data_IF_923992001639
#
_entry.id   IF_923992001639
#
_cell.length_a   1.000
_cell.length_b   1.000
_cell.length_c   1.000
_cell.angle_alpha   90.00
_cell.angle_beta   90.00
_cell.angle_gamma   90.00
#
_symmetry.space_group_name_H-M   'P 1'
#
loop_
_entity.id
_entity.type
_entity.pdbx_description
1 polymer ?
#
# COMPACT_ATOMS: atom_id res chain seq x y z
N UNK A 1 -34.78 -31.80 30.52
CA UNK A 1 -33.66 -31.85 29.37
C UNK A 1 -34.48 -30.41 28.26
N UNK A 2 -34.04 -29.42 27.99
CA UNK A 2 -34.09 -28.54 26.88
C UNK A 2 -33.59 -29.08 25.70
N UNK A 3 -34.47 -29.45 24.57
CA UNK A 3 -33.70 -29.41 23.21
C UNK A 3 -33.77 -27.65 22.30
N UNK A 4 -32.22 -27.88 22.89
CA UNK A 4 -31.78 -27.08 21.84
C UNK A 4 -32.09 -27.29 20.50
N UNK A 5 -32.88 -26.61 19.63
CA UNK A 5 -33.63 -26.72 18.29
C UNK A 5 -32.36 -26.31 17.74
N UNK A 6 -31.81 -27.07 16.49
CA UNK A 6 -30.87 -26.72 15.69
C UNK A 6 -31.73 -25.96 14.52
N UNK A 7 -30.56 -24.65 14.47
CA UNK A 7 -31.05 -23.69 13.20
C UNK A 7 -30.56 -24.66 12.02
N UNK A 8 -31.81 -25.25 11.41
CA UNK A 8 -31.35 -25.42 10.04
C UNK A 8 -31.10 -24.40 9.07
N UNK A 9 -30.06 -23.91 8.79
CA UNK A 9 -29.54 -23.07 7.10
C UNK A 9 -30.35 -23.52 6.24
N UNK A 10 -31.58 -23.34 6.45
CA UNK A 10 -32.36 -23.26 4.94
C UNK A 10 -32.49 -21.91 4.23
N UNK A 11 -31.22 -21.40 3.25
CA UNK A 11 -31.19 -20.68 2.91
C UNK A 11 -32.19 -20.37 1.88
N UNK A 12 -33.06 -19.16 2.15
CA UNK A 12 -34.37 -19.19 1.40
C UNK A 12 -33.88 -18.84 -0.30
N UNK A 13 -34.90 -19.20 -0.75
CA UNK A 13 -34.23 -19.23 -2.29
C UNK A 13 -34.93 -17.58 -2.58
N UNK A 14 -33.61 -17.40 -3.35
CA UNK A 14 -33.68 -15.89 -3.94
C UNK A 14 -35.00 -15.96 -5.08
N UNK A 15 -35.70 -14.53 -4.51
CA UNK A 15 -37.06 -14.22 -5.54
C UNK A 15 -37.18 -12.63 -5.65
N UNK A 16 -37.63 -12.09 -6.68
CA UNK A 16 -37.39 -11.16 -7.10
C UNK A 16 -38.40 -10.04 -6.27
N UNK A 17 -38.83 -10.90 -5.46
CA UNK A 17 -39.31 -9.71 -4.20
C UNK A 17 -38.37 -9.77 -2.67
N UNK A 18 -37.34 -10.56 -2.74
CA UNK A 18 -36.59 -10.32 -1.23
C UNK A 18 -35.05 -10.22 -2.02
N UNK A 19 -35.08 -10.01 -3.48
CA UNK A 19 -33.55 -9.55 -3.93
C UNK A 19 -33.28 -8.30 -3.64
N UNK A 20 -34.10 -7.01 -3.60
CA UNK A 20 -33.72 -6.03 -2.85
C UNK A 20 -33.27 -5.64 -1.35
N UNK A 21 -33.70 -6.90 -0.71
CA UNK A 21 -33.37 -6.85 0.70
C UNK A 21 -32.28 -7.66 0.98
N UNK A 22 -32.07 -8.84 0.18
CA UNK A 22 -30.69 -9.59 -0.11
C UNK A 22 -29.55 -7.99 0.22
N UNK A 23 -29.93 -7.64 -1.69
CA UNK A 23 -28.90 -6.49 -2.07
C UNK A 23 -28.49 -5.57 -0.90
N UNK A 24 -29.49 -4.86 -0.06
CA UNK A 24 -29.47 -4.31 0.87
C UNK A 24 -28.63 -4.67 2.04
N UNK A 25 -28.92 -5.94 2.41
CA UNK A 25 -28.18 -6.50 3.55
C UNK A 25 -26.21 -6.29 3.45
N UNK A 26 -25.93 -7.07 1.40
CA UNK A 26 -25.01 -6.89 1.41
C UNK A 26 -24.24 -5.67 0.91
N UNK A 27 -24.69 -5.36 0.88
CA UNK A 27 -24.80 -3.48 0.30
C UNK A 27 -23.79 -3.02 2.30
N UNK A 28 -24.96 -3.64 2.91
CA UNK A 28 -24.24 -3.04 4.94
C UNK A 28 -22.76 -3.98 4.95
N UNK A 29 -23.01 -5.17 4.31
CA UNK A 29 -22.10 -6.30 5.33
C UNK A 29 -20.84 -5.71 4.77
N UNK A 30 -20.78 -5.46 3.11
CA UNK A 30 -19.86 -4.84 2.61
C UNK A 30 -18.99 -3.56 2.97
N UNK A 31 -19.97 -2.36 3.76
CA UNK A 31 -19.43 -1.38 4.13
C UNK A 31 -18.86 -1.79 5.71
N UNK A 32 -19.69 -2.61 6.45
CA UNK A 32 -19.01 -3.13 7.59
C UNK A 32 -17.41 -4.27 7.30
N UNK A 33 -17.36 -4.87 6.39
CA UNK A 33 -16.07 -5.49 5.68
C UNK A 33 -14.88 -4.15 5.73
N UNK A 34 -15.51 -3.10 4.94
CA UNK A 34 -14.54 -2.09 4.99
C UNK A 34 -14.12 -1.27 5.94
N UNK A 35 -15.24 -0.74 6.93
CA UNK A 35 -14.91 -0.04 7.85
C UNK A 35 -13.58 -1.43 8.99
N UNK A 36 -13.79 -2.84 8.93
CA UNK A 36 -12.75 -3.55 9.52
C UNK A 36 -11.68 -3.60 8.86
N UNK A 37 -11.46 -3.65 7.71
CA UNK A 37 -10.26 -3.17 6.87
C UNK A 37 -9.77 -2.00 6.86
N UNK A 38 -9.97 -1.09 7.03
CA UNK A 38 -9.61 0.26 7.42
C UNK A 38 -8.79 0.24 9.35
N UNK A 39 -9.91 -0.10 9.90
CA UNK A 39 -9.05 -0.38 11.45
C UNK A 39 -8.17 -1.21 11.25
N UNK A 40 -7.72 -2.87 10.78
CA UNK A 40 -6.67 -3.38 11.03
C UNK A 40 -5.71 -2.50 10.03
N UNK A 41 -5.95 -2.07 8.67
CA UNK A 41 -5.16 -1.20 8.26
C UNK A 41 -4.46 0.05 9.41
N UNK A 42 -5.09 0.68 9.86
CA UNK A 42 -4.73 1.37 11.40
C UNK A 42 -4.09 1.01 12.45
N UNK A 43 -4.60 -0.40 12.61
CA UNK A 43 -3.68 -0.76 14.04
C UNK A 43 -2.01 -1.64 13.31
N UNK A 44 -2.69 -2.12 12.40
CA UNK A 44 -1.11 -2.39 11.77
C UNK A 44 -0.17 -1.50 10.94
N UNK A 45 -0.62 -0.11 10.76
CA UNK A 45 0.10 1.00 10.55
C UNK A 45 0.49 0.52 9.17
N UNK A 46 -0.53 0.01 8.25
CA UNK A 46 -0.61 -0.59 6.86
C UNK A 46 -0.71 1.02 5.77
N UNK A 47 -1.87 1.74 6.27
CA UNK A 47 -2.08 2.91 5.93
C UNK A 47 -1.56 4.27 6.53
N UNK A 48 -1.08 4.64 7.79
CA UNK A 48 -0.79 5.62 8.44
C UNK A 48 0.65 5.30 8.96
N UNK A 49 1.63 6.31 8.40
CA UNK A 49 3.18 6.63 8.50
C UNK A 49 3.80 5.53 7.07
N UNK A 50 3.50 5.93 6.11
CA UNK A 50 4.63 5.50 5.18
C UNK A 50 6.06 5.87 5.36
N UNK A 51 5.41 7.44 5.94
CA UNK A 51 6.77 8.84 6.42
C UNK A 51 7.23 8.27 7.99
N UNK A 52 7.36 6.89 7.78
CA UNK A 52 8.32 6.20 9.07
C UNK A 52 10.14 6.79 8.67
N UNK A 53 10.78 6.80 10.10
CA UNK A 53 12.23 6.81 9.81
C UNK A 53 12.84 5.81 9.72
N UNK A 54 13.15 5.08 8.66
CA UNK A 54 14.54 3.65 8.55
C UNK A 54 15.69 4.19 8.97
N UNK A 55 16.59 2.79 8.72
CA UNK A 55 17.78 2.86 8.83
C UNK A 55 18.55 2.57 7.53
N UNK A 56 19.54 2.65 7.67
CA UNK A 56 20.53 2.53 6.60
C UNK A 56 20.77 0.82 5.77
N UNK A 57 20.16 -0.31 6.72
CA UNK A 57 19.96 -1.50 6.77
C UNK A 57 18.80 -1.72 5.70
N UNK A 58 17.31 -1.19 6.25
CA UNK A 58 16.58 -1.10 6.06
C UNK A 58 16.25 -0.43 4.12
N UNK A 59 16.96 0.68 4.48
CA UNK A 59 17.54 1.74 3.08
C UNK A 59 18.07 0.29 1.83
N UNK A 60 18.64 -0.92 2.42
CA UNK A 60 19.53 -0.81 1.41
C UNK A 60 18.98 -2.10 0.99
N UNK A 61 18.27 -2.86 2.13
CA UNK A 61 17.07 -4.28 1.39
C UNK A 61 16.04 -3.03 0.07
N UNK A 62 15.56 -1.92 0.88
CA UNK A 62 14.30 -1.00 -0.08
C UNK A 62 14.65 -1.07 -1.43
N UNK A 63 16.09 -0.70 -1.70
CA UNK A 63 16.59 -0.36 -2.78
C UNK A 63 17.24 -1.73 -3.52
N UNK A 64 17.51 -3.05 -2.69
CA UNK A 64 18.19 -3.99 -3.13
C UNK A 64 19.95 -3.52 -3.14
N UNK A 65 20.75 -2.71 -2.74
CA UNK A 65 21.75 -2.54 -2.23
C UNK A 65 22.32 -2.81 -1.28
N UNK A 66 24.01 -2.55 -1.77
CA UNK A 66 24.59 -3.07 0.47
C UNK A 66 24.47 -1.77 0.82
N UNK A 67 25.36 -1.98 2.09
CA UNK A 67 25.76 -1.09 3.37
C UNK A 67 26.07 0.28 2.74
N UNK A 68 27.35 -0.43 1.97
CA UNK A 68 28.48 0.60 1.97
C UNK A 68 27.62 1.51 0.34
N UNK A 69 26.74 0.91 -0.30
CA UNK A 69 26.53 1.49 -2.08
C UNK A 69 26.00 2.43 -1.06
N UNK A 70 25.24 2.44 -0.04
CA UNK A 70 23.83 3.38 0.53
C UNK A 70 24.67 4.55 1.08
N UNK A 71 26.02 3.71 2.00
CA UNK A 71 26.80 4.50 2.48
C UNK A 71 27.49 5.79 1.49
N UNK A 72 28.04 5.30 0.20
CA UNK A 72 28.69 6.25 -0.65
C UNK A 72 27.65 6.75 -1.39
N UNK A 73 26.72 6.61 -1.45
CA UNK A 73 25.17 7.67 -2.00
C UNK A 73 24.82 8.64 -1.18
N UNK A 74 24.61 8.53 0.04
CA UNK A 74 24.93 9.69 0.79
C UNK A 74 25.74 10.46 0.88
N UNK A 75 27.14 9.91 0.94
CA UNK A 75 28.70 10.90 1.14
C UNK A 75 28.47 12.06 -0.24
N UNK A 76 28.13 11.43 -1.57
CA UNK A 76 27.86 11.85 -2.67
C UNK A 76 26.59 12.41 -2.76
N UNK A 77 25.52 12.44 -2.20
CA UNK A 77 24.26 13.50 -1.75
C UNK A 77 23.35 13.04 -2.99
N UNK A 78 23.49 11.52 -3.48
CA UNK A 78 22.83 11.12 -4.46
C UNK A 78 21.63 10.72 -4.14
N UNK A 79 20.87 10.17 -3.19
CA UNK A 79 20.23 9.59 -2.34
C UNK A 79 19.62 10.77 -1.22
N UNK A 80 17.90 10.46 -1.37
CA UNK A 80 17.28 11.14 0.12
C UNK A 80 17.76 10.88 1.46
N UNK A 81 18.37 11.76 2.12
CA UNK A 81 18.45 11.40 2.97
C UNK A 81 18.31 12.74 4.52
N UNK A 82 18.43 12.07 5.70
CA UNK A 82 18.11 13.43 7.04
C UNK A 82 19.54 13.03 8.01
N UNK A 83 20.43 13.85 8.02
CA UNK A 83 21.21 14.35 9.01
C UNK A 83 20.71 14.46 10.81
N UNK A 84 20.56 13.49 11.66
CA UNK A 84 20.31 13.93 12.97
C UNK A 84 21.59 13.71 13.54
N UNK A 85 22.76 14.47 13.59
CA UNK A 85 23.99 14.57 14.27
C UNK A 85 24.53 13.45 14.51
N UNK A 86 24.62 11.96 14.73
CA UNK A 86 25.08 10.74 14.96
C UNK A 86 24.74 10.07 13.53
N UNK A 87 23.41 10.31 13.76
CA UNK A 87 22.03 8.94 12.58
C UNK A 87 22.48 9.41 11.69
N UNK A 88 22.07 8.74 10.35
CA UNK A 88 21.18 8.89 9.08
C UNK A 88 20.10 8.29 9.17
N UNK A 89 19.23 9.19 8.77
CA UNK A 89 17.48 8.44 8.71
C UNK A 89 16.66 8.27 7.15
N UNK A 90 16.34 7.49 6.71
CA UNK A 90 15.68 7.71 5.45
C UNK A 90 14.13 7.38 5.97
N UNK A 91 13.46 7.70 4.93
CA UNK A 91 11.96 7.53 4.83
C UNK A 91 11.62 6.45 3.29
N UNK A 92 11.07 5.46 4.13
CA UNK A 92 10.58 4.76 3.04
C UNK A 92 9.87 4.98 2.07
N UNK A 93 8.82 5.83 1.93
CA UNK A 93 7.95 6.87 1.23
C UNK A 93 9.02 7.34 0.20
N UNK A 94 9.99 8.35 0.48
CA UNK A 94 10.64 9.14 0.01
C UNK A 94 11.52 8.58 -1.15
N UNK A 95 12.00 7.22 -0.60
CA UNK A 95 12.87 5.95 -1.00
C UNK A 95 12.36 5.63 -2.49
N UNK A 96 11.33 5.69 -1.85
CA UNK A 96 9.95 4.70 -3.31
C UNK A 96 9.94 6.16 -4.75
N UNK A 97 9.72 7.37 -3.85
CA UNK A 97 9.91 8.50 -4.84
C UNK A 97 11.08 8.75 -5.61
N UNK A 98 11.90 8.28 -5.13
CA UNK A 98 12.88 8.81 -5.60
C UNK A 98 13.53 7.88 -6.55
N UNK A 99 13.23 6.19 -6.23
CA UNK A 99 13.67 5.56 -7.61
C UNK A 99 12.56 5.65 -8.73
N UNK A 100 11.01 6.30 -8.48
CA UNK A 100 10.17 6.74 -9.05
C UNK A 100 10.14 8.03 -9.91
N UNK A 101 11.01 8.76 -9.87
CA UNK A 101 11.79 10.17 -10.57
C UNK A 101 13.00 9.26 -11.53
N UNK A 102 13.61 8.58 -11.30
CA UNK A 102 14.51 7.97 -12.32
C UNK A 102 13.88 7.11 -13.08
N UNK A 103 12.91 6.74 -13.32
CA UNK A 103 11.82 6.31 -14.43
C UNK A 103 12.57 6.11 -15.53
N UNK A 104 13.26 6.08 -16.42
CA UNK A 104 13.44 6.08 -17.57
C UNK A 104 12.35 5.72 -18.81
N UNK A 105 12.17 6.63 -19.40
CA UNK A 105 10.53 6.33 -20.61
C UNK A 105 10.95 5.51 -21.64
N UNK A 106 10.29 4.40 -21.77
CA UNK A 106 9.93 3.74 -23.20
C UNK A 106 10.17 4.39 -24.57
N UNK A 107 10.85 3.26 -25.08
CA UNK A 107 11.19 3.93 -26.29
C UNK A 107 9.74 4.30 -26.97
N UNK A 108 9.04 3.97 -26.95
CA UNK A 108 7.11 4.06 -27.08
C UNK A 108 6.72 5.61 -26.78
N UNK A 109 6.77 5.41 -25.49
CA UNK A 109 6.40 6.78 -24.85
C UNK A 109 6.90 7.61 -25.43
N UNK A 110 8.59 7.67 -26.18
CA UNK A 110 9.43 8.50 -26.40
C UNK A 110 9.20 9.25 -28.17
N UNK A 111 8.35 8.12 -28.69
CA UNK A 111 8.23 8.11 -29.92
C UNK A 111 7.02 8.73 -30.62
N UNK A 112 6.23 8.29 -29.34
CA UNK A 112 4.65 9.21 -28.98
C UNK A 112 4.68 10.69 -28.75
N UNK A 113 5.61 10.91 -28.08
CA UNK A 113 5.86 12.18 -28.24
C UNK A 113 6.48 13.14 -28.76
N UNK A 114 7.38 12.80 -29.78
CA UNK A 114 7.82 13.25 -30.92
C UNK A 114 6.75 13.47 -31.88
N UNK A 115 5.86 12.57 -32.37
CA UNK A 115 4.84 12.31 -33.02
C UNK A 115 3.38 13.71 -32.75
N UNK A 116 3.54 13.85 -31.55
CA UNK A 116 2.63 15.37 -30.96
C UNK A 116 2.82 16.43 -31.46
N UNK A 117 4.19 16.43 -31.50
CA UNK A 117 5.17 17.82 -32.06
C UNK A 117 4.69 18.34 -33.23
N UNK A 118 4.36 18.11 -34.46
CA UNK A 118 3.96 18.02 -35.66
C UNK A 118 2.54 17.33 -35.93
#
# INVERSE_FOLDING_TARGET
MEKKKEESNEKEELTLQNVPKAVNYLINEIAEMRAVLEHIESQLGLGVDKHRPIDEERAAEILGQTKNVIKKMVRAREIPHYDKGRKIYFFEDELIKWVEQSRVKTFEEEYKRHRKLY
#
